data_IF_465454937399
#
_entry.id   IF_465454937399
#
_cell.length_a   1.000
_cell.length_b   1.000
_cell.length_c   1.000
_cell.angle_alpha   90.00
_cell.angle_beta   90.00
_cell.angle_gamma   90.00
#
_symmetry.space_group_name_H-M   'P 1'
#
loop_
_entity.id
_entity.type
_entity.pdbx_description
1 polymer ?
#
# COMPACT_ATOMS: atom_id res chain seq x y z
N UNK A 1 -14.71 1.38 -12.77
CA UNK A 1 -14.03 0.51 -11.95
C UNK A 1 -12.61 1.02 -11.65
N UNK A 2 -11.93 0.54 -10.48
CA UNK A 2 -10.34 0.11 -10.32
C UNK A 2 -9.96 -0.90 -11.25
N UNK A 3 -8.91 0.23 -11.56
CA UNK A 3 -8.04 -0.83 -12.84
C UNK A 3 -6.72 -0.96 -12.56
N UNK A 4 -6.60 -1.06 -11.36
CA UNK A 4 -4.88 -1.93 -10.20
C UNK A 4 -4.17 -1.40 -11.07
N UNK A 5 -3.96 0.19 -11.81
CA UNK A 5 -3.26 1.09 -11.97
C UNK A 5 -1.99 0.89 -11.52
N UNK A 6 -2.16 1.63 -9.74
CA UNK A 6 -0.99 1.70 -9.01
C UNK A 6 0.28 0.44 -8.77
N UNK A 7 -0.74 -0.92 -8.62
CA UNK A 7 -0.37 -1.87 -8.30
C UNK A 7 0.44 -2.51 -9.18
N UNK A 8 0.03 -2.50 -10.43
CA UNK A 8 0.62 -2.99 -12.08
C UNK A 8 2.12 -2.29 -12.05
N UNK A 9 1.86 -0.74 -11.84
CA UNK A 9 3.14 -0.13 -12.14
C UNK A 9 4.35 -0.47 -10.65
N UNK A 10 3.78 -0.52 -9.37
CA UNK A 10 4.13 -0.76 -8.24
C UNK A 10 5.70 -1.76 -8.77
N UNK A 11 4.40 -3.27 -9.03
CA UNK A 11 4.81 -4.89 -9.46
C UNK A 11 6.26 -4.83 -10.13
N UNK A 12 5.91 -3.49 -11.24
CA UNK A 12 6.58 -3.81 -12.61
C UNK A 12 8.21 -3.40 -12.21
N UNK A 13 8.22 -2.11 -11.54
CA UNK A 13 9.35 -1.95 -10.87
C UNK A 13 10.09 -2.77 -10.20
N UNK A 14 9.10 -3.27 -9.57
CA UNK A 14 9.92 -4.30 -8.26
C UNK A 14 10.45 -5.87 -8.89
N UNK A 15 9.68 -6.07 -10.00
CA UNK A 15 10.30 -7.29 -10.83
C UNK A 15 11.58 -7.01 -11.78
N UNK A 16 11.31 -5.57 -12.14
CA UNK A 16 12.23 -4.97 -12.92
C UNK A 16 13.88 -5.02 -11.96
N UNK A 17 13.29 -4.58 -10.80
CA UNK A 17 14.66 -4.06 -9.90
C UNK A 17 14.97 -5.85 -9.45
N UNK A 18 14.47 -6.73 -9.11
CA UNK A 18 15.00 -8.25 -8.64
C UNK A 18 15.40 -8.63 -10.20
N UNK A 19 15.05 -8.39 -11.20
CA UNK A 19 15.85 -9.15 -12.50
C UNK A 19 16.96 -8.60 -12.92
N UNK A 20 17.44 -7.03 -12.49
CA UNK A 20 18.44 -6.29 -12.63
C UNK A 20 19.48 -6.42 -11.56
N UNK A 21 19.28 -7.16 -10.17
CA UNK A 21 19.37 -7.39 -9.14
C UNK A 21 20.18 -8.78 -9.31
N UNK A 22 19.44 -9.87 -9.82
CA UNK A 22 19.53 -11.44 -9.83
C UNK A 22 20.93 -11.40 -10.73
N UNK A 23 21.40 -10.58 -11.44
CA UNK A 23 22.87 -10.42 -11.82
C UNK A 23 23.78 -10.38 -11.17
N UNK A 24 23.34 -10.05 -9.76
CA UNK A 24 24.49 -10.12 -8.75
C UNK A 24 24.70 -10.81 -8.13
N UNK A 25 25.55 -12.16 -7.62
CA UNK A 25 25.64 -13.15 -6.89
C UNK A 25 24.81 -13.08 -5.27
N UNK A 26 24.36 -11.82 -5.01
CA UNK A 26 24.35 -11.92 -3.60
C UNK A 26 22.49 -11.66 -3.41
N UNK A 27 21.95 -12.38 -2.74
CA UNK A 27 20.40 -13.35 -2.39
C UNK A 27 19.47 -11.97 -2.29
N UNK A 28 18.05 -11.79 -3.17
CA UNK A 28 17.49 -10.64 -2.95
C UNK A 28 16.85 -10.72 -1.60
N UNK A 29 16.48 -9.11 -1.45
CA UNK A 29 16.24 -8.69 0.03
C UNK A 29 15.06 -7.70 -0.39
N UNK A 30 13.65 -7.51 0.36
CA UNK A 30 13.07 -6.76 0.04
C UNK A 30 13.76 -4.86 0.05
N UNK A 31 14.70 -4.93 1.10
CA UNK A 31 15.47 -3.71 1.78
C UNK A 31 16.37 -3.58 0.07
N UNK A 32 17.05 -4.65 -0.33
CA UNK A 32 17.87 -4.31 -2.18
C UNK A 32 16.46 -3.63 -2.96
N UNK A 33 15.49 -4.39 -3.05
CA UNK A 33 14.60 -4.16 -4.38
C UNK A 33 14.09 -3.01 -4.17
N UNK A 34 13.26 -2.60 -3.09
CA UNK A 34 13.22 -0.80 -2.57
C UNK A 34 13.74 -0.01 -2.95
N UNK A 35 15.30 -0.23 -2.43
CA UNK A 35 16.16 0.49 -2.80
C UNK A 35 16.69 0.57 -3.97
N UNK A 36 17.19 -0.45 -5.24
CA UNK A 36 17.14 -0.25 -6.11
C UNK A 36 16.09 0.28 -6.72
N UNK A 37 15.03 0.80 -6.47
CA UNK A 37 13.64 1.41 -7.45
C UNK A 37 14.02 2.57 -7.01
N UNK A 38 14.06 3.56 -5.92
CA UNK A 38 14.07 4.13 -5.74
C UNK A 38 15.68 5.01 -6.20
N UNK A 39 16.89 4.43 -6.19
CA UNK A 39 18.06 4.79 -7.12
C UNK A 39 18.06 4.72 -8.39
N UNK A 40 17.53 3.75 -8.76
CA UNK A 40 17.29 3.86 -10.35
C UNK A 40 16.39 4.31 -11.11
N UNK A 41 15.32 4.89 -10.79
CA UNK A 41 14.24 5.40 -11.25
C UNK A 41 13.58 6.56 -10.66
N UNK A 42 14.06 6.80 -9.44
CA UNK A 42 13.58 7.87 -8.63
C UNK A 42 13.52 9.41 -8.99
N UNK A 43 14.30 9.20 -9.57
CA UNK A 43 14.72 10.52 -10.52
C UNK A 43 13.72 10.95 -11.63
N UNK A 44 13.23 9.76 -12.11
CA UNK A 44 12.68 9.86 -13.63
C UNK A 44 11.42 9.31 -13.20
N UNK A 45 10.87 8.64 -12.62
CA UNK A 45 9.98 8.77 -11.63
C UNK A 45 9.05 9.73 -11.39
N UNK A 46 9.78 10.69 -10.77
CA UNK A 46 9.34 12.41 -10.28
C UNK A 46 9.19 13.38 -11.59
N UNK A 47 9.85 13.09 -12.19
CA UNK A 47 10.46 13.97 -13.94
C UNK A 47 9.19 13.46 -14.79
N UNK A 48 9.19 12.17 -15.03
CA UNK A 48 8.46 11.41 -16.26
C UNK A 48 7.05 12.19 -16.63
N UNK A 49 6.66 12.10 -17.56
CA UNK A 49 5.08 12.53 -17.57
C UNK A 49 4.20 12.15 -17.11
N UNK A 50 3.09 13.59 -16.55
CA UNK A 50 1.86 12.97 -15.70
C UNK A 50 0.94 12.47 -16.42
N UNK A 51 0.27 11.51 -16.32
CA UNK A 51 -0.72 10.96 -17.20
C UNK A 51 -2.04 12.21 -17.08
N UNK A 52 -2.26 13.09 -17.72
CA UNK A 52 -3.11 13.97 -17.77
C UNK A 52 -4.71 12.71 -17.60
N UNK A 53 -5.36 13.53 -16.82
CA UNK A 53 -6.66 12.73 -16.20
C UNK A 53 -6.53 11.43 -15.12
N UNK A 54 -5.78 11.11 -14.50
CA UNK A 54 -5.39 9.94 -13.57
C UNK A 54 -5.94 10.63 -12.16
N UNK A 55 -6.64 9.97 -11.60
CA UNK A 55 -7.21 10.13 -9.91
C UNK A 55 -5.43 10.72 -9.48
N UNK A 56 -4.87 9.97 -9.45
CA UNK A 56 -3.55 10.26 -8.62
C UNK A 56 -2.99 12.16 -9.14
N UNK A 57 -3.18 12.39 -10.95
CA UNK A 57 -2.73 13.57 -11.20
C UNK A 57 -3.51 14.88 -10.55
N UNK A 58 -5.05 14.64 -10.41
CA UNK A 58 -6.53 14.91 -9.70
C UNK A 58 -5.80 15.61 -8.24
N UNK A 59 -5.66 13.94 -7.44
CA UNK A 59 -4.95 14.71 -6.18
C UNK A 59 -3.66 14.89 -5.25
N UNK A 60 -2.63 14.62 -6.73
CA UNK A 60 -1.83 15.48 -6.48
C UNK A 60 -2.09 17.05 -6.75
N UNK A 61 -2.41 17.57 -7.78
CA UNK A 61 -2.61 18.90 -7.94
C UNK A 61 -3.60 19.42 -6.87
N UNK A 62 -4.91 18.90 -6.52
CA UNK A 62 -5.55 19.45 -5.45
C UNK A 62 -5.31 19.24 -3.87
N UNK A 63 -4.54 18.33 -3.73
CA UNK A 63 -3.93 17.76 -2.12
C UNK A 63 -2.85 17.85 -1.74
N UNK A 64 -1.92 17.77 -3.07
CA UNK A 64 -0.47 17.60 -2.92
C UNK A 64 -0.21 16.31 -2.74
N UNK A 65 -0.83 15.44 -2.62
CA UNK A 65 -0.70 13.84 -1.89
C UNK A 65 0.17 12.91 -3.21
N UNK A 66 1.26 12.76 -3.18
CA UNK A 66 2.50 12.22 -3.87
C UNK A 66 1.73 10.60 -4.58
N UNK A 67 1.32 9.67 -4.06
CA UNK A 67 0.31 8.34 -4.64
C UNK A 67 1.46 7.69 -4.68
N UNK A 68 1.13 6.56 -5.83
CA UNK A 68 1.98 5.46 -6.02
C UNK A 68 3.12 5.80 -6.54
N UNK A 69 3.49 7.16 -7.54
CA UNK A 69 5.08 7.96 -8.04
C UNK A 69 5.66 8.12 -6.82
N UNK A 70 5.20 8.81 -5.66
CA UNK A 70 6.04 9.21 -4.57
C UNK A 70 6.53 7.80 -4.13
N UNK A 71 5.87 7.22 -3.92
CA UNK A 71 6.03 5.94 -3.04
C UNK A 71 7.12 5.37 -4.07
N UNK A 72 7.13 5.22 -5.51
CA UNK A 72 8.23 4.07 -5.80
C UNK A 72 9.52 5.31 -5.95
N UNK A 73 9.11 6.28 -5.99
CA UNK A 73 10.66 7.54 -6.19
C UNK A 73 11.68 6.93 -4.62
N UNK A 74 10.79 6.80 -3.98
CA UNK A 74 11.15 7.14 -2.42
C UNK A 74 11.29 5.53 -2.06
N UNK A 75 11.49 4.51 -2.64
CA UNK A 75 11.46 3.00 -2.49
C UNK A 75 10.53 2.64 -1.52
N UNK A 76 8.87 2.75 -1.70
CA UNK A 76 8.30 2.45 -0.87
C UNK A 76 8.25 2.35 0.77
N UNK A 77 8.47 3.69 0.96
CA UNK A 77 8.61 3.78 2.85
C UNK A 77 7.62 3.30 3.28
N UNK A 78 6.43 3.41 2.84
CA UNK A 78 5.23 3.09 3.94
C UNK A 78 4.98 1.62 3.68
N UNK A 79 5.68 0.82 2.69
CA UNK A 79 5.37 -0.48 2.60
C UNK A 79 6.57 -1.29 3.70
N UNK A 80 7.77 -0.76 3.50
CA UNK A 80 8.53 -0.84 4.29
C UNK A 80 8.37 -0.56 5.88
N UNK A 81 8.13 0.64 6.19
CA UNK A 81 7.80 1.35 7.81
C UNK A 81 6.67 1.33 8.41
N UNK A 82 5.70 0.85 7.40
CA UNK A 82 4.34 0.18 7.72
C UNK A 82 3.65 -1.09 7.42
N UNK A 83 3.61 -1.30 6.14
CA UNK A 83 3.57 -2.65 5.36
C UNK A 83 3.47 -3.60 5.94
N UNK A 84 5.19 -3.80 6.11
CA UNK A 84 6.16 -5.48 6.43
C UNK A 84 5.41 -5.62 7.73
N UNK A 85 5.88 -3.96 9.15
CA UNK A 85 5.86 -4.98 9.94
C UNK A 85 4.48 -5.09 10.44
N UNK A 86 3.09 -4.37 9.97
CA UNK A 86 1.79 -5.05 10.14
C UNK A 86 1.81 -6.76 9.86
N UNK A 87 2.11 -6.88 8.47
CA UNK A 87 2.20 -8.07 7.73
C UNK A 87 2.43 -8.71 8.80
N UNK A 88 3.82 -8.71 9.35
CA UNK A 88 4.72 -10.17 10.46
C UNK A 88 3.78 -9.49 12.12
N UNK A 89 3.09 -8.55 11.89
CA UNK A 89 1.95 -8.54 13.83
C UNK A 89 1.18 -9.48 13.01
N UNK A 90 -0.04 -9.13 12.33
CA UNK A 90 -0.55 -9.83 11.76
C UNK A 90 -1.16 -11.46 11.84
N UNK A 91 0.47 -12.22 11.50
CA UNK A 91 0.64 -13.31 11.74
C UNK A 91 0.62 -13.64 12.96
N UNK A 92 1.44 -13.08 13.96
CA UNK A 92 1.70 -13.15 15.89
C UNK A 92 0.14 -13.17 16.12
N UNK A 93 -0.55 -12.22 15.77
CA UNK A 93 -2.15 -11.90 16.12
C UNK A 93 -2.90 -13.29 15.80
N UNK A 94 -3.15 -13.38 14.52
CA UNK A 94 -3.88 -14.31 14.62
C UNK A 94 -3.82 -15.92 13.58
N UNK A 95 -2.46 -16.07 13.38
CA UNK A 95 -2.07 -17.30 12.77
C UNK A 95 -2.04 -17.60 11.17
N UNK A 96 -3.02 -16.76 10.49
CA UNK A 96 -2.93 -17.40 8.90
C UNK A 96 -2.73 -15.37 8.42
N UNK A 97 -2.47 -16.40 7.44
CA UNK A 97 -1.97 -14.79 5.99
C UNK A 97 -3.00 -14.09 5.64
N UNK A 98 -4.56 -14.40 5.93
CA UNK A 98 -5.44 -13.15 5.50
C UNK A 98 -5.43 -12.39 6.13
N UNK A 99 -5.53 -12.96 7.63
CA UNK A 99 -5.68 -11.54 8.68
C UNK A 99 -4.23 -11.26 9.25
N UNK A 100 -3.27 -11.55 8.70
CA UNK A 100 -2.04 -10.74 8.33
C UNK A 100 -2.50 -9.49 7.68
N UNK A 101 -2.94 -10.22 6.27
CA UNK A 101 -3.36 -9.02 4.91
C UNK A 101 -4.13 -8.57 5.61
N UNK A 102 -5.15 -8.23 5.99
CA UNK A 102 -6.37 -7.39 6.36
C UNK A 102 -5.59 -6.56 7.56
N UNK A 103 -4.95 -6.76 8.66
CA UNK A 103 -3.96 -5.95 9.52
C UNK A 103 -3.13 -5.20 8.56
N UNK A 104 -2.56 -5.54 7.65
CA UNK A 104 -1.45 -4.52 7.17
C UNK A 104 -2.12 -3.91 6.44
N UNK A 105 -3.90 -4.23 5.40
CA UNK A 105 -4.14 -3.09 4.61
C UNK A 105 -4.68 -2.16 5.92
N UNK A 106 -4.95 -2.52 7.29
CA UNK A 106 -5.49 -1.39 7.86
C UNK A 106 -4.56 -0.47 8.29
N UNK A 107 -3.41 -0.72 8.45
CA UNK A 107 -2.15 -0.45 9.03
C UNK A 107 -1.58 0.59 8.00
N UNK A 108 -1.54 0.26 6.94
CA UNK A 108 -1.56 1.48 5.44
C UNK A 108 -2.21 2.55 5.66
N UNK A 109 -3.54 1.96 5.39
CA UNK A 109 -4.98 2.64 5.05
C UNK A 109 -4.74 3.54 6.34
N UNK A 110 -4.66 3.62 7.84
CA UNK A 110 -4.46 4.61 8.56
C UNK A 110 -3.25 5.42 8.31
N UNK A 111 -2.12 5.18 7.20
CA UNK A 111 -1.04 5.85 7.85
C UNK A 111 -1.49 7.07 6.20
N UNK A 112 -1.46 6.05 5.40
CA UNK A 112 -1.75 6.84 3.83
C UNK A 112 -2.53 7.80 3.42
N UNK A 113 -2.00 9.04 2.87
CA UNK A 113 -2.75 9.54 1.71
C UNK A 113 -3.38 9.19 0.72
N UNK A 114 -4.50 7.98 0.70
CA UNK A 114 -5.07 7.58 -0.29
C UNK A 114 -5.39 8.62 -1.07
N UNK A 115 -4.71 8.79 -2.55
CA UNK A 115 -5.46 9.45 -3.54
C UNK A 115 -6.49 9.04 -4.10
N UNK A 116 -6.88 7.88 -4.27
CA UNK A 116 -8.43 7.20 -4.68
C UNK A 116 -9.46 7.49 -3.71
N UNK A 117 -9.03 7.56 -1.86
CA UNK A 117 -9.64 8.19 -1.51
C UNK A 117 -10.33 9.55 -1.43
N UNK A 118 -9.19 10.62 -1.60
CA UNK A 118 -8.85 11.55 -1.98
C UNK A 118 -10.19 12.40 -3.25
N UNK A 119 -9.78 10.98 -4.45
CA UNK A 119 -10.74 11.57 -5.20
C UNK A 119 -12.15 11.11 -5.34
N UNK A 120 -12.14 10.01 -4.66
CA UNK A 120 -14.27 9.85 -4.35
C UNK A 120 -14.49 10.29 -3.22
N UNK A 121 -13.91 10.87 -2.15
CA UNK A 121 -14.75 11.26 -0.82
C UNK A 121 -14.22 12.72 -0.36
N UNK A 122 -13.27 13.24 -1.07
CA UNK A 122 -12.64 14.66 -0.78
C UNK A 122 -11.84 14.17 0.71
N UNK A 123 -11.31 15.51 1.09
CA UNK A 123 -10.37 15.21 2.67
C UNK A 123 -11.42 14.38 3.93
N UNK A 124 -12.81 14.57 3.85
CA UNK A 124 -13.49 14.34 4.62
C UNK A 124 -13.26 12.69 4.71
N UNK A 125 -13.46 12.19 3.33
CA UNK A 125 -13.40 10.51 3.23
C UNK A 125 -12.40 9.78 3.67
N UNK A 126 -11.46 10.58 3.03
CA UNK A 126 -10.33 10.41 3.42
C UNK A 126 -9.53 10.39 4.77
N UNK A 127 -10.40 11.41 5.73
CA UNK A 127 -10.42 11.45 7.52
C UNK A 127 -10.52 10.04 8.06
N UNK A 128 -11.99 10.12 7.60
CA UNK A 128 -12.96 8.99 8.21
C UNK A 128 -12.66 7.66 7.85
N UNK A 129 -12.31 7.16 6.82
CA UNK A 129 -11.50 6.50 6.40
C UNK A 129 -9.77 5.92 7.05
N UNK A 130 -9.84 6.99 6.96
CA UNK A 130 -8.17 6.77 8.39
C UNK A 130 -8.89 6.77 9.98
N UNK A 131 -9.70 7.22 10.16
CA UNK A 131 -10.13 6.82 11.49
C UNK A 131 -10.99 5.38 11.53
N UNK A 132 -11.72 4.90 11.30
CA UNK A 132 -12.43 3.55 10.88
C UNK A 132 -10.81 2.98 11.13
N UNK A 133 -10.35 3.04 10.01
CA UNK A 133 -8.86 1.86 10.10
C UNK A 133 -7.81 1.94 11.43
N UNK A 134 -8.29 3.03 11.84
CA UNK A 134 -7.08 3.23 13.26
C UNK A 134 -8.14 3.00 14.60
N UNK A 135 -9.55 3.48 14.35
CA UNK A 135 -10.25 2.27 15.36
C UNK A 135 -10.25 0.81 15.31
N UNK A 136 -10.59 -0.27 14.20
CA UNK A 136 -9.73 -1.44 13.81
C UNK A 136 -8.94 -2.11 14.38
N UNK A 137 -7.60 -0.90 14.37
CA UNK A 137 -6.09 -1.10 14.95
C UNK A 137 -6.30 -0.95 16.37
N UNK A 138 -7.32 -0.41 16.81
CA UNK A 138 -7.47 0.02 18.49
C UNK A 138 -8.10 -0.70 19.34
N UNK A 139 -8.80 -1.10 18.36
CA UNK A 139 -9.49 -2.11 19.14
C UNK A 139 -9.06 -3.86 19.26
N UNK A 140 -7.73 -3.43 18.64
CA UNK A 140 -6.88 -5.02 18.82
C UNK A 140 -6.79 -5.35 17.24
N UNK A 141 -7.14 -5.02 16.33
CA UNK A 141 -7.08 -5.47 15.06
C UNK A 141 -7.36 -6.66 14.72
N UNK A 142 -7.20 -7.90 14.03
CA UNK A 142 -6.85 -9.21 13.66
C UNK A 142 -6.65 -10.14 15.14
N UNK A 143 -6.45 -9.70 15.84
CA UNK A 143 -5.84 -10.12 17.52
C UNK A 143 -7.52 -10.18 18.27
N UNK A 144 -8.40 -9.45 17.82
CA UNK A 144 -9.73 -9.48 18.44
C UNK A 144 -10.86 -11.13 17.70
N UNK A 145 -11.65 -11.90 18.56
CA UNK A 145 -12.00 -13.54 18.11
C UNK A 145 -13.32 -12.19 16.88
N UNK A 146 -13.90 -11.29 16.82
CA UNK A 146 -14.73 -10.93 15.95
C UNK A 146 -14.14 -10.41 14.62
N UNK A 147 -12.77 -10.03 14.48
CA UNK A 147 -12.64 -9.08 13.72
C UNK A 147 -12.54 -9.19 12.14
N UNK A 148 -13.35 -10.31 11.97
CA UNK A 148 -13.59 -10.41 10.44
C UNK A 148 -15.05 -9.68 10.06
N UNK A 149 -15.93 -9.63 11.42
CA UNK A 149 -17.10 -8.63 11.32
C UNK A 149 -16.65 -7.60 11.68
N UNK A 150 -16.25 -7.32 12.18
CA UNK A 150 -15.27 -6.05 12.32
C UNK A 150 -14.92 -4.85 10.90
N UNK A 151 -14.37 -6.06 10.29
CA UNK A 151 -13.71 -5.53 8.99
C UNK A 151 -14.41 -5.30 7.76
N UNK A 152 -15.90 -6.46 8.05
CA UNK A 152 -16.68 -6.21 6.93
C UNK A 152 -17.69 -5.20 7.33
N UNK A 153 -17.82 -4.80 8.41
CA UNK A 153 -18.61 -3.34 8.80
C UNK A 153 -17.71 -2.25 8.34
N UNK A 154 -16.67 -2.76 8.19
CA UNK A 154 -15.80 -1.03 8.36
C UNK A 154 -15.70 -1.31 6.39
N UNK A 155 -15.42 -2.50 5.93
CA UNK A 155 -15.39 -1.93 4.01
C UNK A 155 -17.18 -2.09 3.88
N UNK A 156 -18.47 -2.64 4.67
CA UNK A 156 -19.76 -2.20 4.28
C UNK A 156 -19.86 -0.56 4.16
N UNK A 157 -19.65 0.11 5.14
CA UNK A 157 -19.47 1.68 5.45
C UNK A 157 -18.57 2.34 4.29
N UNK A 158 -17.93 1.72 3.85
CA UNK A 158 -17.18 1.94 2.36
C UNK A 158 -17.82 2.03 1.08
N UNK A 159 -18.38 0.95 1.02
CA UNK A 159 -18.98 0.42 0.30
C UNK A 159 -20.22 1.96 0.26
N UNK A 160 -21.08 1.64 1.20
CA UNK A 160 -22.09 2.62 1.22
C UNK A 160 -21.89 4.53 0.97
N UNK A 161 -20.71 4.85 0.86
CA UNK A 161 -20.27 5.92 0.97
C UNK A 161 -19.58 5.69 -0.45
N UNK A 162 -19.49 4.62 -0.83
CA UNK A 162 -18.35 4.53 -2.50
C UNK A 162 -17.04 5.12 -2.19
N UNK A 163 -16.93 5.28 -0.90
CA UNK A 163 -15.07 5.49 -0.92
C UNK A 163 -14.31 4.02 -1.10
N UNK A 164 -12.97 4.01 -1.92
CA UNK A 164 -12.26 3.04 -2.51
C UNK A 164 -10.87 3.50 -1.91
N UNK A 165 -10.65 2.85 -0.80
CA UNK A 165 -9.38 2.71 -0.23
C UNK A 165 -8.17 2.04 -1.24
N UNK A 166 -8.24 2.54 -3.18
CA UNK A 166 -7.28 1.78 -3.91
C UNK A 166 -5.42 1.93 -3.72
N UNK A 167 -4.98 2.90 -3.30
CA UNK A 167 -3.83 3.20 -3.12
C UNK A 167 -3.06 2.34 -1.97
N UNK A 168 -3.86 2.49 -1.08
CA UNK A 168 -3.78 1.22 0.13
C UNK A 168 -3.56 -0.06 0.20
N UNK A 169 -4.53 -0.27 -1.00
CA UNK A 169 -4.83 -1.94 -1.46
C UNK A 169 -3.31 -2.04 -2.64
N UNK A 170 -3.34 -1.28 -3.22
CA UNK A 170 -2.02 -1.18 -4.33
C UNK A 170 -0.82 -1.37 -3.59
N UNK A 171 -0.65 -0.32 -2.69
CA UNK A 171 0.63 -0.16 -1.84
C UNK A 171 0.42 -2.37 -0.61
N UNK A 172 -0.68 -2.79 -0.30
CA UNK A 172 -0.51 -4.03 -0.13
C UNK A 172 -0.12 -5.01 -0.64
N UNK A 173 -0.47 -4.94 -1.74
CA UNK A 173 0.40 -6.01 -2.88
C UNK A 173 1.85 -5.72 -3.01
N UNK A 174 2.24 -4.79 -3.34
CA UNK A 174 3.68 -4.25 -3.21
C UNK A 174 4.30 -4.80 -1.53
N UNK A 175 3.55 -5.08 -0.58
CA UNK A 175 4.05 -5.28 0.91
C UNK A 175 3.87 -6.65 0.65
N UNK A 176 2.94 -7.61 0.46
CA UNK A 176 3.09 -9.01 0.00
C UNK A 176 4.31 -9.49 -0.95
N UNK A 177 4.64 -8.83 -2.15
CA UNK A 177 5.40 -8.65 -2.98
C UNK A 177 6.77 -8.82 -2.12
N UNK A 178 6.76 -8.00 -1.86
CA UNK A 178 8.24 -7.57 -0.83
C UNK A 178 8.64 -9.06 0.34
N UNK A 179 7.47 -9.14 0.45
CA UNK A 179 7.54 -10.25 1.99
C UNK A 179 7.91 -11.78 1.45
N UNK A 180 6.98 -11.88 0.50
CA UNK A 180 7.39 -13.21 -0.36
C UNK A 180 8.87 -13.23 -0.89
N UNK A 181 9.56 -12.03 -1.43
CA UNK A 181 10.68 -11.89 -1.52
C UNK A 181 12.18 -12.50 -0.58
N UNK A 182 11.46 -12.06 0.64
CA UNK A 182 12.41 -12.49 1.64
C UNK A 182 12.19 -13.50 2.56
N UNK A 183 10.86 -14.19 2.07
CA UNK A 183 10.68 -15.63 2.62
C UNK A 183 11.20 -16.61 1.57
N UNK A 184 12.40 -16.23 0.69
CA UNK A 184 12.08 -17.19 -0.89
C UNK A 184 13.70 -17.99 0.07
N UNK A 185 13.74 -19.07 -0.81
CA UNK A 185 15.25 -19.98 0.02
C UNK A 185 16.12 -19.48 -0.60
#
# INVERSE_FOLDING_TARGET
MNTHRGAIFALGLLCAAAGAAGAERSPLSAERLMRAVGKRWGSEILRGPIPLNSHGSDALRRYRAGGARSEAAQGFPHARDVGLPALRAGRVLAGNEDAARVHAFFALLAAMEDTNLLHRGGAEGLADARADARGFLLAGGVGRADWLAHATAVHRRFVARRLSPGGSADLLAVTIFLDRVERAP
#
